data_IF_977806171925
#
_entry.id   IF_977806171925
#
_cell.length_a   1.000
_cell.length_b   1.000
_cell.length_c   1.000
_cell.angle_alpha   90.00
_cell.angle_beta   90.00
_cell.angle_gamma   90.00
#
_symmetry.space_group_name_H-M   'P 1'
#
loop_
_entity.id
_entity.type
_entity.pdbx_description
1 polymer ?
#
# COMPACT_ATOMS: atom_id res chain seq x y z
N UNK A 1 58.80 -28.65 -37.10
CA UNK A 1 59.47 -27.40 -36.55
C UNK A 1 59.56 -26.43 -36.43
N UNK A 2 58.82 -25.80 -35.14
CA UNK A 2 58.28 -24.34 -34.81
C UNK A 2 59.07 -24.53 -33.12
N UNK A 3 59.48 -23.29 -33.19
CA UNK A 3 59.79 -23.24 -31.84
C UNK A 3 58.75 -22.46 -30.54
N UNK A 4 58.59 -22.69 -29.38
CA UNK A 4 57.85 -22.41 -28.37
C UNK A 4 58.86 -20.81 -27.95
N UNK A 5 58.00 -20.24 -27.71
CA UNK A 5 58.90 -18.99 -26.96
C UNK A 5 58.04 -19.01 -25.84
N UNK A 6 58.48 -19.19 -24.81
CA UNK A 6 58.32 -18.40 -23.29
C UNK A 6 58.85 -17.38 -22.77
N UNK A 7 57.25 -16.47 -21.87
CA UNK A 7 57.56 -15.51 -21.80
C UNK A 7 57.49 -15.24 -20.31
N UNK A 8 58.22 -15.16 -19.53
CA UNK A 8 58.65 -15.01 -17.92
C UNK A 8 58.11 -13.55 -17.89
N UNK A 9 56.82 -13.05 -17.33
CA UNK A 9 56.67 -12.18 -16.28
C UNK A 9 56.62 -12.23 -15.37
N UNK A 10 57.62 -11.40 -14.50
CA UNK A 10 58.75 -11.10 -12.84
C UNK A 10 57.15 -10.69 -12.34
N UNK A 11 56.56 -11.06 -11.24
CA UNK A 11 55.72 -10.80 -10.21
C UNK A 11 56.80 -9.81 -9.49
N UNK A 12 56.35 -8.33 -9.15
CA UNK A 12 56.92 -7.49 -8.09
C UNK A 12 55.41 -7.42 -7.14
N UNK A 13 55.88 -8.04 -6.05
CA UNK A 13 55.88 -7.64 -4.59
C UNK A 13 55.59 -6.52 -4.16
N UNK A 14 54.12 -5.27 -3.87
CA UNK A 14 54.67 -4.34 -3.54
C UNK A 14 53.67 -4.30 -2.16
N UNK A 15 54.57 -4.83 -0.64
CA UNK A 15 53.50 -4.52 0.65
C UNK A 15 53.20 -2.54 0.50
N UNK A 16 52.05 -2.83 0.97
CA UNK A 16 51.40 -1.63 1.62
C UNK A 16 50.71 -2.35 3.08
N UNK A 17 51.16 -1.63 4.41
CA UNK A 17 51.14 -1.38 5.37
C UNK A 17 49.66 -1.16 5.85
N UNK A 18 48.78 -1.80 6.86
CA UNK A 18 47.92 -1.73 6.70
C UNK A 18 47.01 0.01 7.43
N UNK A 19 45.23 -0.07 7.02
CA UNK A 19 44.68 0.48 8.43
C UNK A 19 43.35 0.08 7.76
N UNK A 20 43.36 -0.61 9.22
CA UNK A 20 41.97 -1.51 9.48
C UNK A 20 41.03 -0.84 10.04
N UNK A 21 40.42 -1.30 8.73
CA UNK A 21 38.74 -0.69 9.13
C UNK A 21 37.86 -1.98 9.45
N UNK A 22 37.08 -2.02 10.74
CA UNK A 22 36.29 -2.98 11.08
C UNK A 22 34.76 -3.24 9.96
N UNK A 23 34.49 -4.30 9.93
CA UNK A 23 33.31 -4.68 8.68
C UNK A 23 32.53 -3.81 9.32
N UNK A 24 32.06 -3.04 8.59
CA UNK A 24 30.30 -1.90 8.64
C UNK A 24 29.46 -3.66 8.17
N UNK A 25 28.72 -3.71 9.14
CA UNK A 25 27.82 -4.68 9.02
C UNK A 25 26.51 -3.67 7.82
N UNK A 26 26.51 -4.23 6.76
CA UNK A 26 25.84 -3.61 6.18
C UNK A 26 23.96 -4.21 6.83
N UNK A 27 23.52 -3.31 7.58
CA UNK A 27 22.08 -2.76 7.79
C UNK A 27 21.39 -2.49 6.53
N UNK A 28 21.27 -3.34 6.12
CA UNK A 28 19.52 -2.79 5.04
C UNK A 28 18.60 -2.31 5.60
N UNK A 29 18.92 -0.93 5.82
CA UNK A 29 17.61 0.27 6.24
C UNK A 29 16.51 0.32 5.12
N UNK A 30 15.53 -0.50 6.02
CA UNK A 30 13.89 -0.41 4.95
C UNK A 30 13.82 0.92 5.27
N UNK A 31 13.68 1.98 3.71
CA UNK A 31 12.58 2.97 3.68
C UNK A 31 11.03 2.69 2.68
N UNK A 32 10.69 2.20 3.89
CA UNK A 32 9.05 1.73 4.42
C UNK A 32 8.23 2.89 4.76
N UNK A 33 7.74 3.59 3.70
CA UNK A 33 6.70 4.83 4.08
C UNK A 33 7.13 6.02 4.52
N UNK A 34 7.41 7.26 3.63
CA UNK A 34 7.66 8.78 4.42
C UNK A 34 6.18 9.47 4.52
N UNK A 35 5.95 8.49 6.10
CA UNK A 35 5.03 9.35 6.87
C UNK A 35 6.05 10.71 7.38
N UNK A 36 5.02 11.73 7.48
CA UNK A 36 5.89 13.26 7.76
C UNK A 36 6.33 13.56 9.16
N UNK A 37 7.83 13.55 9.04
CA UNK A 37 9.02 14.07 10.30
C UNK A 37 8.29 15.15 10.34
N UNK A 38 7.97 15.82 11.12
CA UNK A 38 7.44 16.82 11.63
C UNK A 38 9.35 16.94 12.27
N UNK A 39 9.75 18.01 11.74
CA UNK A 39 11.33 18.65 12.50
C UNK A 39 11.63 19.19 14.09
N UNK A 40 12.08 18.83 14.42
CA UNK A 40 12.28 19.43 16.02
C UNK A 40 11.86 21.02 15.96
N UNK A 41 11.16 21.12 16.60
CA UNK A 41 11.19 22.98 16.73
C UNK A 41 11.78 23.03 18.20
N UNK A 42 13.07 23.66 18.03
CA UNK A 42 13.78 24.10 18.90
C UNK A 42 12.90 24.95 19.62
N UNK A 43 12.82 25.39 21.29
CA UNK A 43 12.09 26.47 21.89
C UNK A 43 13.12 27.51 21.67
N UNK A 44 12.20 28.87 21.39
CA UNK A 44 12.86 30.10 21.20
C UNK A 44 12.14 30.80 23.01
N UNK A 45 13.05 31.92 23.56
CA UNK A 45 12.86 32.06 24.39
C UNK A 45 11.23 32.92 25.05
N UNK A 46 11.12 32.67 26.25
CA UNK A 46 9.95 33.00 26.58
C UNK A 46 9.85 34.43 26.58
N UNK A 47 8.62 35.36 26.40
CA UNK A 47 8.63 36.82 26.80
C UNK A 47 7.10 36.72 27.22
N UNK A 48 7.57 37.46 28.44
CA UNK A 48 6.33 37.85 29.72
C UNK A 48 5.59 39.04 28.92
N UNK A 49 4.66 39.19 29.03
CA UNK A 49 3.62 40.62 29.16
C UNK A 49 2.27 40.18 29.50
N UNK A 50 2.06 40.24 30.35
CA UNK A 50 0.87 41.19 31.49
C UNK A 50 -1.25 41.57 31.09
N UNK A 51 -1.45 41.25 31.86
CA UNK A 51 -3.01 41.17 31.58
C UNK A 51 -3.61 42.69 31.74
N UNK A 52 -4.83 42.46 31.27
CA UNK A 52 -6.49 42.98 31.73
C UNK A 52 -6.31 44.50 31.22
N UNK A 53 -7.96 44.84 31.25
CA UNK A 53 -8.84 44.46 31.54
C UNK A 53 -10.26 44.77 30.89
N UNK A 54 -11.23 43.52 31.01
CA UNK A 54 -12.83 44.12 30.78
C UNK A 54 -13.75 45.74 30.24
N UNK A 55 -14.32 45.51 29.54
CA UNK A 55 -15.49 46.27 29.33
C UNK A 55 -16.72 45.87 28.45
N UNK A 56 -17.53 46.34 29.76
CA UNK A 56 -19.16 45.65 29.60
C UNK A 56 -19.89 46.92 28.69
N UNK A 57 -21.13 46.54 28.29
CA UNK A 57 -22.07 47.06 28.59
C UNK A 57 -22.84 46.71 27.08
N UNK A 58 -23.77 45.81 26.45
CA UNK A 58 -25.27 45.98 27.49
C UNK A 58 -26.19 47.31 26.48
N UNK A 59 -27.53 46.54 25.88
CA UNK A 59 -28.50 47.13 25.25
C UNK A 59 -29.05 46.98 24.24
N UNK A 60 -30.12 46.53 23.66
CA UNK A 60 -31.54 46.19 23.78
C UNK A 60 -32.21 47.09 22.85
N UNK A 61 -33.28 47.36 21.68
CA UNK A 61 -33.79 47.48 22.09
C UNK A 61 -35.13 47.16 20.48
N UNK A 62 -35.84 46.58 20.63
CA UNK A 62 -37.02 46.66 19.73
C UNK A 62 -37.98 47.93 20.05
N UNK A 63 -39.09 48.74 19.29
CA UNK A 63 -40.09 48.28 19.07
C UNK A 63 -41.15 48.66 17.57
N UNK A 64 -42.08 48.25 17.29
CA UNK A 64 -43.23 48.37 16.37
C UNK A 64 -43.88 49.25 15.75
N UNK A 65 -44.26 49.50 14.69
CA UNK A 65 -45.79 49.23 14.13
C UNK A 65 -45.85 49.70 12.89
N UNK A 66 -47.15 49.06 12.26
CA UNK A 66 -48.15 49.34 11.74
C UNK A 66 -48.60 50.29 10.47
N UNK A 67 -48.56 49.62 9.75
CA UNK A 67 -49.98 50.41 8.43
C UNK A 67 -50.27 49.95 7.34
N UNK A 68 -51.06 49.74 6.79
CA UNK A 68 -51.82 49.91 5.68
C UNK A 68 -51.99 48.97 4.71
N UNK A 69 -53.17 48.70 4.46
CA UNK A 69 -53.53 47.51 3.25
C UNK A 69 -53.49 48.69 2.12
N UNK A 70 -53.72 48.12 1.08
CA UNK A 70 -54.15 48.61 -0.32
C UNK A 70 -54.15 47.23 -1.27
N UNK A 71 -55.05 47.25 -1.96
CA UNK A 71 -56.20 46.03 -2.50
C UNK A 71 -55.98 46.25 -3.89
N UNK A 72 -55.24 45.62 -4.48
CA UNK A 72 -55.15 45.11 -6.18
C UNK A 72 -55.40 43.94 -6.56
N UNK A 73 -56.42 43.88 -7.10
CA UNK A 73 -57.05 43.46 -8.04
C UNK A 73 -56.43 42.38 -8.63
N UNK A 74 -57.12 40.63 -8.46
CA UNK A 74 -56.72 39.24 -9.23
C UNK A 74 -56.73 39.43 -10.55
N UNK A 75 -55.74 39.12 -11.57
CA UNK A 75 -55.91 38.49 -12.34
C UNK A 75 -56.29 37.03 -12.69
N UNK A 76 -57.35 36.74 -13.41
CA UNK A 76 -57.75 35.72 -13.96
C UNK A 76 -56.96 34.48 -14.14
N UNK A 77 -57.18 33.36 -13.91
CA UNK A 77 -56.52 32.22 -14.16
C UNK A 77 -56.64 31.93 -16.00
N UNK A 78 -55.57 31.47 -16.43
CA UNK A 78 -55.58 30.99 -17.65
C UNK A 78 -55.89 29.77 -17.67
N UNK A 79 -56.13 28.95 -18.80
CA UNK A 79 -57.40 27.88 -18.59
C UNK A 79 -56.18 26.66 -18.47
N UNK A 80 -56.71 25.53 -18.17
CA UNK A 80 -55.73 24.13 -17.78
C UNK A 80 -55.19 23.54 -19.64
N UNK A 81 -53.87 23.62 -19.44
CA UNK A 81 -53.35 22.71 -20.40
C UNK A 81 -53.66 21.57 -20.67
N UNK A 82 -53.72 21.71 -21.81
CA UNK A 82 -53.48 19.76 -21.71
C UNK A 82 -52.85 18.78 -21.63
N UNK A 83 -52.86 17.88 -20.93
CA UNK A 83 -51.93 16.87 -21.05
C UNK A 83 -51.41 16.41 -21.84
N UNK A 84 -49.38 16.07 -21.49
CA UNK A 84 -49.03 15.92 -21.93
C UNK A 84 -49.23 14.53 -22.74
N UNK A 85 -48.17 13.99 -24.22
CA UNK A 85 -48.68 12.83 -24.85
C UNK A 85 -47.47 11.92 -24.01
N UNK A 86 -47.75 10.81 -23.58
CA UNK A 86 -46.96 9.46 -23.10
C UNK A 86 -46.01 9.52 -23.86
N UNK A 87 -45.00 10.06 -22.81
CA UNK A 87 -43.48 9.52 -23.05
C UNK A 87 -43.02 8.01 -23.63
N UNK A 88 -42.84 7.83 -24.77
CA UNK A 88 -42.64 6.22 -25.13
C UNK A 88 -41.66 5.37 -23.83
N UNK A 89 -41.70 5.09 -23.20
CA UNK A 89 -40.96 3.96 -22.44
C UNK A 89 -39.53 3.36 -23.16
N UNK A 90 -38.58 3.42 -22.44
CA UNK A 90 -36.40 3.81 -22.96
C UNK A 90 -37.18 2.41 -23.50
N UNK A 91 -36.61 1.96 -24.64
CA UNK A 91 -36.10 0.74 -25.08
C UNK A 91 -35.10 -0.25 -23.94
N UNK A 92 -35.76 -1.50 -23.53
CA UNK A 92 -34.59 -1.88 -22.49
C UNK A 92 -33.23 -1.85 -23.11
N UNK A 93 -32.64 -1.49 -21.97
CA UNK A 93 -30.96 -1.54 -22.34
C UNK A 93 -30.52 -2.65 -22.37
N UNK A 94 -29.82 -3.00 -23.59
CA UNK A 94 -29.00 -4.46 -24.07
C UNK A 94 -28.51 -4.40 -22.82
N UNK A 95 -28.82 -5.94 -22.23
CA UNK A 95 -28.56 -6.46 -21.56
C UNK A 95 -26.59 -6.82 -21.45
N UNK A 96 -26.14 -6.32 -20.66
CA UNK A 96 -24.53 -6.49 -20.38
C UNK A 96 -24.18 -7.64 -20.80
N UNK A 97 -23.40 -8.50 -21.53
CA UNK A 97 -22.84 -9.89 -21.20
C UNK A 97 -23.17 -10.30 -19.58
N UNK A 98 -23.77 -10.92 -19.26
CA UNK A 98 -23.12 -11.44 -17.80
C UNK A 98 -22.02 -11.86 -17.30
N UNK A 99 -21.45 -11.36 -16.53
CA UNK A 99 -19.99 -11.65 -16.24
C UNK A 99 -20.00 -13.01 -16.17
N UNK A 100 -19.17 -13.57 -16.95
CA UNK A 100 -19.26 -15.36 -16.72
C UNK A 100 -18.53 -15.73 -15.03
N UNK A 101 -19.64 -16.49 -14.36
CA UNK A 101 -19.29 -16.12 -13.08
C UNK A 101 -17.33 -17.32 -13.37
N UNK A 102 -16.65 -17.15 -12.99
CA UNK A 102 -15.08 -17.20 -12.82
C UNK A 102 -14.87 -18.54 -12.05
N UNK A 103 -14.74 -19.71 -12.45
CA UNK A 103 -15.12 -20.80 -11.65
C UNK A 103 -13.90 -20.69 -10.76
N UNK A 104 -14.27 -20.51 -9.38
CA UNK A 104 -13.81 -20.49 -8.22
C UNK A 104 -12.48 -21.99 -8.17
N UNK A 105 -11.68 -22.33 -8.17
CA UNK A 105 -10.51 -22.88 -8.17
C UNK A 105 -10.36 -22.99 -6.21
N UNK A 106 -9.82 -23.60 -5.56
CA UNK A 106 -9.63 -23.60 -4.18
C UNK A 106 -8.83 -22.46 -4.19
N UNK A 107 -8.48 -21.53 -4.82
CA UNK A 107 -7.54 -20.81 -4.42
C UNK A 107 -8.33 -19.12 -4.96
N UNK A 108 -9.28 -19.01 -5.33
CA UNK A 108 -10.49 -18.23 -5.52
C UNK A 108 -10.46 -17.44 -6.50
N UNK A 109 -10.78 -16.08 -6.59
CA UNK A 109 -11.24 -15.25 -8.27
C UNK A 109 -9.64 -14.92 -8.53
N UNK A 110 -8.92 -14.71 -9.78
CA UNK A 110 -7.34 -14.22 -9.55
C UNK A 110 -7.56 -13.32 -11.20
N UNK A 111 -6.89 -12.50 -10.57
CA UNK A 111 -6.85 -11.28 -12.03
C UNK A 111 -6.03 -11.75 -12.67
N UNK A 112 -5.02 -12.85 -12.47
CA UNK A 112 -4.28 -13.63 -13.92
C UNK A 112 -5.65 -14.26 -14.74
N UNK A 113 -6.09 -14.90 -14.00
CA UNK A 113 -7.45 -15.62 -14.69
C UNK A 113 -8.06 -14.39 -15.15
N UNK A 114 -8.94 -13.35 -15.05
CA UNK A 114 -9.56 -12.87 -15.18
C UNK A 114 -9.12 -11.89 -16.12
N UNK A 115 -8.07 -11.61 -16.60
CA UNK A 115 -7.69 -10.64 -17.54
C UNK A 115 -6.31 -11.52 -18.72
N UNK A 116 -6.37 -12.47 -17.89
CA UNK A 116 -5.30 -13.49 -19.29
C UNK A 116 -4.15 -13.55 -18.96
N UNK A 117 -3.46 -13.05 -18.13
CA UNK A 117 -1.69 -13.20 -18.06
C UNK A 117 -1.48 -13.86 -17.97
N UNK A 118 -1.80 -15.30 -18.69
CA UNK A 118 -1.08 -16.25 -19.01
C UNK A 118 0.13 -17.20 -17.93
N UNK A 119 0.81 -17.66 -18.22
CA UNK A 119 0.67 -19.12 -17.17
C UNK A 119 1.70 -17.92 -16.03
N UNK A 120 2.57 -18.43 -14.50
CA UNK A 120 3.18 -18.13 -13.46
C UNK A 120 4.56 -18.25 -14.48
N UNK A 121 5.40 -17.24 -14.18
CA UNK A 121 6.08 -17.04 -14.72
C UNK A 121 7.59 -17.24 -13.55
N UNK A 122 6.92 -17.05 -12.15
CA UNK A 122 8.26 -17.52 -11.05
C UNK A 122 7.16 -16.99 -9.64
N UNK A 123 7.66 -17.77 -8.80
CA UNK A 123 7.02 -17.13 -7.37
C UNK A 123 7.30 -17.95 -6.19
N UNK A 124 6.44 -18.08 -5.40
CA UNK A 124 6.56 -18.94 -4.27
C UNK A 124 5.42 -19.68 -3.67
N UNK A 125 4.84 -21.16 -3.93
CA UNK A 125 3.55 -21.56 -3.15
C UNK A 125 3.77 -21.85 -1.75
N UNK A 126 5.04 -22.22 -1.25
CA UNK A 126 5.47 -22.19 0.23
C UNK A 126 5.16 -23.80 0.67
N UNK A 127 5.08 -24.57 -0.30
CA UNK A 127 5.07 -26.14 -0.37
C UNK A 127 6.00 -26.65 0.67
N UNK A 128 6.52 -26.52 1.76
CA UNK A 128 7.67 -26.46 2.38
C UNK A 128 7.21 -26.03 4.07
N UNK A 129 8.20 -27.10 4.73
CA UNK A 129 8.06 -26.37 6.06
C UNK A 129 9.02 -25.84 6.86
N UNK A 130 8.93 -25.20 7.70
CA UNK A 130 9.93 -24.23 8.86
C UNK A 130 10.40 -22.68 8.09
N UNK A 131 11.19 -22.17 8.33
CA UNK A 131 11.49 -20.28 8.24
C UNK A 131 11.43 -20.59 6.36
N UNK A 132 10.77 -19.09 5.86
CA UNK A 132 11.01 -19.08 4.37
C UNK A 132 12.68 -19.31 3.99
N UNK A 133 12.04 -19.79 2.87
CA UNK A 133 13.53 -20.26 1.79
C UNK A 133 14.38 -18.97 1.62
N UNK A 134 15.45 -19.15 1.96
CA UNK A 134 16.61 -18.23 1.81
C UNK A 134 17.36 -17.56 0.76
N UNK A 135 17.17 -18.90 -0.24
CA UNK A 135 17.25 -18.81 -1.93
C UNK A 135 16.46 -17.88 -2.43
N UNK A 136 15.01 -18.21 -1.91
CA UNK A 136 14.09 -16.75 -2.63
C UNK A 136 13.47 -16.17 -1.50
N UNK A 137 14.05 -15.46 -0.64
CA UNK A 137 13.15 -15.09 0.51
C UNK A 137 14.82 -14.01 0.76
N UNK A 138 14.73 -12.71 1.19
CA UNK A 138 15.76 -11.62 1.91
C UNK A 138 14.51 -11.60 3.24
N UNK A 139 14.66 -12.27 3.99
CA UNK A 139 14.04 -11.87 5.38
C UNK A 139 14.68 -10.93 6.83
N UNK A 140 13.99 -9.87 6.83
CA UNK A 140 14.61 -8.69 7.98
C UNK A 140 14.82 -9.24 9.04
N UNK A 141 15.78 -8.92 9.65
CA UNK A 141 16.30 -8.56 11.15
C UNK A 141 16.79 -7.17 11.85
N UNK A 142 16.21 -6.04 11.77
CA UNK A 142 15.97 -4.76 11.49
C UNK A 142 14.86 -3.94 12.36
N UNK A 143 14.77 -3.00 12.48
CA UNK A 143 13.61 -2.56 13.15
C UNK A 143 12.51 -1.82 12.37
N UNK A 144 11.22 -2.04 12.98
CA UNK A 144 10.32 -2.03 12.30
C UNK A 144 10.25 -0.77 11.69
N UNK A 145 8.84 -0.49 11.08
CA UNK A 145 8.26 0.50 10.46
C UNK A 145 8.92 2.21 11.39
N UNK A 146 9.04 3.09 10.79
CA UNK A 146 9.64 4.33 11.29
C UNK A 146 10.10 3.93 12.49
N UNK A 147 11.28 3.23 12.40
CA UNK A 147 11.95 2.60 13.66
C UNK A 147 11.05 2.11 15.10
N UNK A 148 9.83 1.74 14.85
CA UNK A 148 9.17 1.61 15.91
C UNK A 148 8.86 -0.24 15.94
N UNK A 149 9.09 -0.90 16.73
CA UNK A 149 9.41 -2.43 16.85
C UNK A 149 10.18 -3.15 16.04
N UNK A 150 10.07 -4.24 15.89
CA UNK A 150 11.23 -5.49 15.23
C UNK A 150 10.95 -6.39 14.42
N UNK A 151 11.34 -5.93 13.25
CA UNK A 151 11.07 -7.09 12.15
C UNK A 151 12.32 -8.17 12.11
N UNK A 152 12.29 -9.44 12.44
CA UNK A 152 12.63 -10.68 13.52
C UNK A 152 12.40 -11.69 12.13
N UNK A 153 13.34 -12.52 11.39
CA UNK A 153 13.36 -13.59 11.18
C UNK A 153 12.38 -14.97 11.59
N UNK A 154 12.47 -15.05 12.98
CA UNK A 154 11.77 -15.64 14.05
C UNK A 154 10.53 -15.81 13.79
N UNK A 155 9.95 -14.40 13.48
CA UNK A 155 8.29 -14.04 13.44
C UNK A 155 7.60 -14.70 12.35
N UNK A 156 8.64 -15.37 11.44
CA UNK A 156 8.09 -15.90 9.92
C UNK A 156 7.98 -17.45 9.97
N UNK A 157 6.86 -18.33 9.96
CA UNK A 157 7.11 -19.76 9.36
C UNK A 157 6.03 -20.24 8.52
N UNK A 158 6.19 -21.28 7.78
CA UNK A 158 5.97 -21.85 6.61
C UNK A 158 5.32 -23.19 7.08
N UNK A 159 4.14 -23.35 7.20
CA UNK A 159 3.91 -25.14 7.15
C UNK A 159 2.29 -25.00 6.40
N UNK A 160 1.84 -26.07 5.83
CA UNK A 160 0.69 -27.05 5.29
C UNK A 160 0.65 -25.70 3.95
N UNK A 161 1.37 -25.19 3.68
CA UNK A 161 1.73 -24.35 1.72
C UNK A 161 0.93 -22.77 2.20
N UNK A 162 1.28 -22.50 3.34
CA UNK A 162 1.32 -21.37 3.84
C UNK A 162 2.46 -20.79 5.06
N UNK A 163 2.86 -19.31 3.80
CA UNK A 163 3.43 -18.78 4.68
C UNK A 163 2.86 -17.71 5.86
N UNK A 164 3.29 -17.47 7.04
CA UNK A 164 2.74 -16.61 8.74
C UNK A 164 3.56 -15.64 8.83
N UNK A 165 3.35 -14.85 9.59
CA UNK A 165 3.86 -13.40 10.19
C UNK A 165 3.57 -13.29 11.06
N UNK A 166 3.89 -13.56 12.55
CA UNK A 166 2.87 -13.74 13.61
C UNK A 166 3.66 -11.85 14.43
N UNK A 167 2.96 -11.01 14.83
CA UNK A 167 2.73 -9.79 15.68
C UNK A 167 2.77 -9.97 17.12
N UNK A 168 3.94 -9.32 17.74
CA UNK A 168 3.33 -10.01 19.41
C UNK A 168 2.79 -8.59 19.86
N UNK A 169 2.84 -8.87 21.17
CA UNK A 169 1.71 -7.59 22.09
C UNK A 169 3.12 -6.03 21.95
N UNK A 170 4.28 -6.75 21.88
CA UNK A 170 5.54 -5.92 21.97
C UNK A 170 6.38 -5.16 20.20
N UNK A 171 5.19 -5.57 19.53
CA UNK A 171 5.68 -4.91 18.30
C UNK A 171 6.54 -5.71 17.91
N UNK A 172 7.16 -7.18 18.07
CA UNK A 172 8.01 -7.89 17.31
C UNK A 172 7.30 -8.89 16.49
N UNK A 173 7.81 -8.11 15.28
CA UNK A 173 6.80 -8.43 13.72
C UNK A 173 8.11 -8.97 12.62
N UNK A 174 7.18 -9.47 11.78
CA UNK A 174 8.71 -9.86 10.54
C UNK A 174 8.20 -9.17 8.81
N UNK A 175 8.95 -9.29 8.10
CA UNK A 175 9.16 -8.72 6.38
C UNK A 175 10.17 -9.39 6.06
N UNK A 176 9.90 -9.47 4.66
CA UNK A 176 11.08 -10.15 3.55
C UNK A 176 10.64 -9.78 2.25
N UNK A 177 11.67 -9.85 1.53
CA UNK A 177 11.48 -9.17 -0.37
C UNK A 177 11.81 -10.68 -0.68
N UNK A 178 11.18 -10.75 -2.10
CA UNK A 178 11.46 -11.14 -2.83
C UNK A 178 13.31 -11.39 -3.53
N UNK A 179 13.85 -12.32 -3.92
CA UNK A 179 15.25 -12.35 -4.25
C UNK A 179 15.01 -13.05 -5.82
N UNK A 180 13.37 -12.66 -6.23
CA UNK A 180 13.22 -13.00 -7.66
C UNK A 180 12.62 -12.22 -8.62
N UNK A 181 12.21 -12.27 -9.68
CA UNK A 181 11.94 -10.75 -10.42
C UNK A 181 11.57 -9.42 -9.95
N UNK A 182 13.03 -8.92 -9.72
CA UNK A 182 12.61 -7.82 -9.80
C UNK A 182 13.21 -7.32 -10.80
N UNK A 183 11.97 -6.30 -11.19
CA UNK A 183 11.84 -6.06 -12.83
C UNK A 183 10.96 -4.99 -13.21
N UNK A 184 11.23 -3.66 -13.82
CA UNK A 184 10.64 -2.81 -14.54
C UNK A 184 9.28 -3.52 -15.32
N UNK A 185 8.00 -3.29 -15.09
CA UNK A 185 6.60 -3.85 -15.67
C UNK A 185 6.63 -5.33 -15.54
N UNK A 186 5.61 -5.47 -15.24
CA UNK A 186 4.77 -7.30 -15.43
C UNK A 186 3.53 -6.90 -13.87
N UNK A 187 3.56 -8.41 -13.57
CA UNK A 187 2.34 -8.24 -12.52
C UNK A 187 2.38 -9.14 -11.64
N UNK A 188 1.83 -9.11 -10.78
CA UNK A 188 2.26 -9.67 -9.39
C UNK A 188 0.74 -9.94 -8.56
N UNK A 189 0.49 -11.10 -8.23
CA UNK A 189 -0.83 -11.65 -7.53
C UNK A 189 -0.47 -12.32 -6.47
N UNK A 190 -1.08 -11.99 -5.31
CA UNK A 190 -0.92 -12.62 -3.68
C UNK A 190 -1.99 -12.90 -3.38
N UNK A 191 -1.82 -13.98 -2.35
CA UNK A 191 -3.41 -14.76 -2.07
C UNK A 191 -2.74 -14.25 -0.19
N UNK A 192 -3.72 -13.54 0.11
CA UNK A 192 -3.56 -13.17 1.60
C UNK A 192 -4.58 -13.28 2.65
N UNK A 193 -4.96 -13.65 3.85
CA UNK A 193 -5.61 -13.21 5.06
C UNK A 193 -4.86 -12.99 6.21
N UNK A 194 -5.47 -12.22 7.10
CA UNK A 194 -5.27 -11.99 8.47
C UNK A 194 -6.13 -12.61 9.60
N UNK A 195 -5.48 -12.98 10.82
CA UNK A 195 -6.63 -13.21 11.80
C UNK A 195 -7.24 -11.84 12.20
N UNK A 196 -8.24 -11.92 13.10
CA UNK A 196 -8.65 -10.86 13.63
C UNK A 196 -7.91 -9.71 14.06
N UNK A 197 -7.42 -9.13 13.36
CA UNK A 197 -5.83 -8.46 13.82
C UNK A 197 -6.28 -7.48 14.65
N UNK A 198 -5.09 -6.68 15.29
CA UNK A 198 -5.07 -5.44 16.23
C UNK A 198 -5.26 -4.58 15.26
N UNK A 199 -6.14 -3.54 15.22
CA UNK A 199 -5.63 -2.37 14.48
C UNK A 199 -4.60 -1.69 14.44
N UNK A 200 -3.13 -1.63 14.84
CA UNK A 200 -2.04 -1.54 15.45
C UNK A 200 -1.41 -2.66 14.69
N UNK A 201 -1.44 -3.63 13.49
CA UNK A 201 -1.05 -3.85 12.97
C UNK A 201 -1.10 -4.21 11.13
N UNK A 202 -0.33 -4.00 10.02
CA UNK A 202 -1.20 -3.60 9.14
C UNK A 202 -0.31 -4.88 8.08
N UNK A 203 -1.44 -5.36 7.44
CA UNK A 203 -0.72 -6.41 6.43
C UNK A 203 -0.13 -5.40 5.35
N UNK A 204 1.03 -5.41 4.48
CA UNK A 204 1.46 -4.94 3.33
C UNK A 204 1.87 -5.99 2.29
N UNK A 205 1.67 -5.64 1.43
CA UNK A 205 1.91 -6.37 0.20
C UNK A 205 2.37 -5.37 -1.19
N UNK A 206 3.72 -5.20 -0.78
CA UNK A 206 4.22 -4.12 -1.65
C UNK A 206 5.11 -4.06 -2.44
N UNK A 207 5.14 -3.54 -4.00
CA UNK A 207 6.56 -3.41 -4.92
C UNK A 207 7.52 -2.17 -4.39
N UNK A 208 8.48 -2.41 -4.31
CA UNK A 208 9.72 -1.78 -3.60
C UNK A 208 10.93 -1.54 -4.43
N UNK A 209 11.68 -0.46 -4.45
CA UNK A 209 13.61 -0.55 -4.54
C UNK A 209 13.60 0.76 -3.46
N UNK A 210 14.60 -0.19 -2.08
CA UNK A 210 14.83 0.65 -1.28
C UNK A 210 16.09 1.18 -1.67
N UNK A 211 16.76 0.77 -2.89
CA UNK A 211 17.50 1.62 -3.28
C UNK A 211 17.52 3.07 -4.32
N UNK A 212 15.97 3.21 -4.24
CA UNK A 212 15.44 4.52 -5.26
C UNK A 212 15.24 5.23 -4.98
N UNK A 213 15.58 6.61 -5.78
CA UNK A 213 16.18 8.35 -5.28
C UNK A 213 14.72 8.85 -5.34
N UNK A 214 13.62 7.92 -5.68
CA UNK A 214 12.36 8.50 -5.76
C UNK A 214 11.28 7.80 -4.84
N UNK A 215 11.77 7.18 -4.13
CA UNK A 215 10.64 6.67 -3.23
C UNK A 215 10.07 5.68 -3.72
N UNK A 216 9.79 5.34 -4.96
CA UNK A 216 9.41 4.15 -6.06
C UNK A 216 8.59 2.86 -5.22
N UNK A 217 7.20 3.22 -4.73
CA UNK A 217 6.73 2.22 -4.09
C UNK A 217 5.16 2.05 -4.24
N UNK A 218 4.97 0.78 -4.21
CA UNK A 218 3.74 0.69 -4.88
C UNK A 218 2.54 -0.74 -3.98
N UNK A 219 2.36 -0.38 -3.15
CA UNK A 219 1.57 -0.91 -1.94
C UNK A 219 0.07 -1.38 -2.48
N UNK A 220 0.34 -2.68 -3.09
CA UNK A 220 -1.06 -3.08 -3.74
C UNK A 220 -2.05 -3.63 -2.88
N UNK A 221 -1.56 -3.89 -1.49
CA UNK A 221 -2.62 -4.16 -0.65
C UNK A 221 -1.93 -3.64 1.01
N UNK A 222 -2.36 -2.28 1.40
CA UNK A 222 -2.31 -2.05 2.72
C UNK A 222 -3.61 -2.44 3.62
N UNK A 223 -3.46 -2.57 4.69
CA UNK A 223 -4.05 -2.93 6.13
C UNK A 223 -3.96 -1.50 6.67
N UNK A 224 -5.12 -0.60 7.12
CA UNK A 224 -4.76 0.40 8.27
C UNK A 224 -5.41 0.00 9.82
N UNK A 225 -5.71 0.87 10.16
CA UNK A 225 -6.59 1.09 11.46
C UNK A 225 -7.96 0.56 11.40
N UNK A 226 -8.23 0.98 10.18
CA UNK A 226 -9.99 0.13 10.08
C UNK A 226 -9.87 -1.39 9.38
N UNK A 227 -10.00 -2.14 9.72
CA UNK A 227 -9.73 -3.69 9.65
C UNK A 227 -10.57 -4.10 8.83
N UNK A 228 -11.43 -3.82 8.23
CA UNK A 228 -12.45 -3.92 7.51
C UNK A 228 -11.99 -3.26 5.55
N UNK A 229 -11.02 -2.94 6.16
CA UNK A 229 -10.34 -1.88 4.49
C UNK A 229 -8.98 -2.06 4.09
N UNK A 230 -9.05 -2.72 3.06
CA UNK A 230 -7.73 -2.59 2.31
C UNK A 230 -7.51 -1.76 1.43
N UNK A 231 -6.01 -1.01 1.35
CA UNK A 231 -5.88 0.16 0.86
C UNK A 231 -5.17 -0.15 -0.35
N UNK A 232 -5.43 0.18 -1.48
CA UNK A 232 -4.03 0.25 -2.40
C UNK A 232 -3.17 2.22 -2.45
N UNK A 233 -2.09 2.08 -2.95
CA UNK A 233 -1.13 3.00 -2.80
C UNK A 233 -0.15 2.97 -3.44
N UNK A 234 0.18 4.25 -4.61
CA UNK A 234 0.75 4.72 -5.53
C UNK A 234 1.72 6.03 -5.16
N UNK A 235 2.93 5.60 -4.64
CA UNK A 235 3.93 6.57 -3.72
C UNK A 235 4.85 7.07 -5.07
N UNK A 236 4.99 8.40 -5.63
CA UNK A 236 5.49 8.70 -6.22
C UNK A 236 6.49 9.84 -6.38
N UNK A 237 6.88 10.16 -5.54
CA UNK A 237 7.86 11.38 -4.54
C UNK A 237 8.00 10.84 -3.05
N UNK A 238 9.18 10.71 -2.59
CA UNK A 238 9.17 10.96 -1.40
C UNK A 238 8.82 12.25 -0.79
N UNK A 239 7.38 12.37 0.02
CA UNK A 239 7.32 13.74 0.77
C UNK A 239 5.31 13.72 1.23
N UNK A 240 5.23 12.22 1.58
CA UNK A 240 3.94 11.86 1.83
C UNK A 240 2.67 11.73 1.53
N UNK A 241 1.63 12.07 1.93
CA UNK A 241 0.14 12.34 1.60
C UNK A 241 -0.33 13.09 0.02
N UNK A 242 1.05 13.70 -0.21
CA UNK A 242 0.38 15.06 -1.29
C UNK A 242 1.39 14.18 -2.78
N UNK A 243 2.03 13.25 -2.27
CA UNK A 243 2.41 12.45 -3.60
C UNK A 243 2.38 10.90 -3.42
N UNK A 244 1.07 10.93 -3.42
CA UNK A 244 1.09 9.60 -3.53
C UNK A 244 -0.97 9.76 -4.01
N UNK A 245 -0.98 8.79 -5.25
CA UNK A 245 -2.90 8.28 -5.76
C UNK A 245 -3.34 7.09 -4.54
N UNK A 246 -4.46 7.05 -3.99
CA UNK A 246 -5.14 5.72 -3.35
C UNK A 246 -6.32 5.26 -3.51
N UNK A 247 -6.43 4.03 -3.69
CA UNK A 247 -7.74 3.20 -3.61
C UNK A 247 -8.39 2.86 -2.41
N UNK A 248 -9.76 2.15 -2.33
CA UNK A 248 -10.07 1.58 -0.24
C UNK A 248 -10.82 0.93 -0.79
N UNK A 249 -10.33 -0.48 -0.66
CA UNK A 249 -11.95 -1.48 -0.86
C UNK A 249 -12.48 -2.27 0.36
N UNK A 250 -13.16 -2.05 0.32
CA UNK A 250 -13.75 -2.76 1.94
C UNK A 250 -13.40 -4.52 1.73
N UNK A 251 -13.08 -5.20 2.97
CA UNK A 251 -12.80 -6.19 2.19
C UNK A 251 -13.09 -7.11 4.41
N UNK A 252 -13.56 -8.27 3.99
CA UNK A 252 -13.04 -9.27 5.29
C UNK A 252 -12.01 -9.57 5.26
N UNK A 253 -10.86 -9.55 6.11
CA UNK A 253 -9.44 -9.85 5.79
C UNK A 253 -9.63 -10.87 7.20
N UNK A 254 -10.13 -11.62 7.34
CA UNK A 254 -9.82 -12.56 8.36
C UNK A 254 -10.93 -13.91 6.48
N UNK A 255 -10.65 -13.58 5.74
CA UNK A 255 -10.94 -14.86 4.23
C UNK A 255 -10.17 -14.26 3.41
N UNK A 256 -9.72 -15.49 2.84
CA UNK A 256 -8.68 -15.38 2.10
C UNK A 256 -9.07 -14.26 0.56
N UNK A 257 -8.08 -13.65 0.38
CA UNK A 257 -8.37 -12.37 -0.68
C UNK A 257 -7.22 -12.88 -1.47
N UNK A 258 -7.50 -12.79 -2.96
CA UNK A 258 -6.51 -12.36 -3.71
C UNK A 258 -5.99 -10.24 -4.42
N UNK A 259 -4.82 -10.34 -4.20
CA UNK A 259 -4.58 -9.17 -3.94
C UNK A 259 -3.52 -8.63 -5.30
N UNK A 260 -3.44 -7.86 -6.08
CA UNK A 260 -2.86 -7.87 -7.83
C UNK A 260 -2.35 -6.82 -8.25
N UNK A 261 -1.46 -6.72 -8.31
CA UNK A 261 -1.07 -5.17 -9.30
C UNK A 261 -0.78 -5.69 -10.40
N UNK A 262 -1.32 -4.78 -11.94
CA UNK A 262 -0.39 -4.54 -12.93
C UNK A 262 0.40 -3.49 -12.96
N UNK A 263 1.55 -3.79 -13.90
CA UNK A 263 2.50 -2.21 -14.09
C UNK A 263 2.68 -2.45 -15.41
N UNK A 264 2.24 -1.69 -16.12
CA UNK A 264 2.64 -1.47 -17.68
C UNK A 264 3.12 -0.26 -17.90
N UNK A 265 3.45 0.41 -19.27
CA UNK A 265 4.35 1.68 -19.69
C UNK A 265 2.91 2.16 -19.66
N UNK A 266 1.52 1.57 -19.78
CA UNK A 266 0.50 2.54 -20.08
C UNK A 266 0.36 2.71 -19.27
N UNK A 267 0.16 2.50 -17.28
CA UNK A 267 0.02 2.43 -16.01
C UNK A 267 -0.34 1.64 -15.13
N UNK A 268 -0.29 1.94 -14.45
CA UNK A 268 -0.62 0.74 -13.03
C UNK A 268 -2.04 0.46 -12.49
N UNK A 269 -2.68 -0.61 -12.76
CA UNK A 269 -4.11 -1.02 -11.74
C UNK A 269 -3.82 -1.74 -10.69
N UNK A 270 -4.44 -2.04 -9.91
CA UNK A 270 -4.64 -2.70 -8.55
C UNK A 270 -5.62 -3.50 -8.72
N UNK A 271 -5.68 -4.60 -7.72
CA UNK A 271 -7.50 -5.35 -7.86
C UNK A 271 -7.72 -6.37 -6.75
N UNK A 272 -8.87 -6.71 -6.60
CA UNK A 272 -9.05 -7.26 -5.40
C UNK A 272 -10.01 -8.67 -5.84
N UNK A 273 -9.50 -9.83 -5.66
CA UNK A 273 -10.13 -10.95 -5.96
C UNK A 273 -10.81 -11.06 -7.84
N UNK A 274 -10.01 -10.63 -8.65
CA UNK A 274 -10.10 -10.88 -9.60
C UNK A 274 -10.85 -9.19 -10.49
N UNK A 275 -11.01 -8.41 -9.69
CA UNK A 275 -12.08 -7.08 -9.72
C UNK A 275 -10.87 -6.10 -9.81
N UNK A 276 -10.60 -5.13 -11.40
CA UNK A 276 -9.95 -3.61 -11.01
C UNK A 276 -10.58 -3.14 -9.80
N UNK A 277 -10.01 -2.63 -8.63
CA UNK A 277 -10.00 -1.43 -7.58
C UNK A 277 -8.67 -0.21 -7.51
N UNK A 278 -7.95 -0.19 -8.84
CA UNK A 278 -7.41 1.16 -8.60
C UNK A 278 -6.78 1.04 -10.30
N UNK A 279 -6.89 2.46 -10.81
CA UNK A 279 -5.95 2.41 -12.04
C UNK A 279 -5.12 4.27 -12.11
N UNK A 280 -4.45 4.17 -12.44
CA UNK A 280 -3.52 5.67 -12.37
C UNK A 280 -2.85 5.49 -13.71
N UNK A 281 -3.37 6.30 -14.93
CA UNK A 281 -2.36 6.29 -15.96
C UNK A 281 -1.93 7.47 -16.46
N UNK A 282 -1.10 8.72 -15.06
CA UNK A 282 -0.31 9.48 -15.40
C UNK A 282 1.26 9.18 -15.64
N UNK A 283 1.73 9.51 -16.82
CA UNK A 283 3.20 8.80 -16.65
C UNK A 283 4.27 9.45 -15.54
N UNK A 284 3.76 10.71 -14.82
CA UNK A 284 5.17 11.33 -13.90
C UNK A 284 4.86 10.40 -12.69
N UNK A 285 3.39 9.72 -12.56
CA UNK A 285 3.58 9.02 -11.46
C UNK A 285 4.42 7.50 -11.48
N UNK A 286 4.31 6.99 -12.44
CA UNK A 286 4.88 5.56 -12.91
C UNK A 286 6.70 5.68 -12.42
N UNK A 287 6.87 4.61 -11.70
CA UNK A 287 8.28 4.60 -11.24
C UNK A 287 9.48 4.21 -11.95
N UNK A 288 10.61 4.89 -12.43
CA UNK A 288 11.48 4.68 -12.94
C UNK A 288 12.23 3.70 -13.05
N UNK A 289 12.38 2.88 -11.82
CA UNK A 289 13.46 1.61 -12.14
C UNK A 289 12.49 0.22 -11.71
N UNK A 290 13.67 -0.71 -11.53
CA UNK A 290 13.08 -2.03 -11.28
C UNK A 290 12.33 -2.15 -9.53
N UNK A 291 11.55 -3.24 -9.85
CA UNK A 291 10.81 -3.40 -8.30
C UNK A 291 10.80 -4.63 -7.89
N UNK A 292 10.59 -5.23 -6.66
CA UNK A 292 10.36 -6.51 -6.08
C UNK A 292 9.11 -6.43 -5.23
N UNK A 293 8.73 -7.80 -5.05
CA UNK A 293 7.66 -7.91 -4.36
C UNK A 293 8.50 -7.73 -2.27
N UNK A 294 7.77 -7.30 -1.50
CA UNK A 294 7.92 -7.43 -0.15
C UNK A 294 6.37 -7.67 0.61
N UNK A 295 6.49 -8.52 1.53
CA UNK A 295 5.60 -8.45 2.27
C UNK A 295 5.90 -8.52 3.57
N UNK A 296 4.58 -7.57 3.73
CA UNK A 296 5.67 -7.13 6.04
C UNK A 296 3.89 -7.02 6.23
N UNK A 297 3.90 -7.17 8.14
CA UNK A 297 3.41 -7.07 8.91
C UNK A 297 4.10 -6.08 9.93
N UNK A 298 3.47 -4.64 9.51
CA UNK A 298 3.66 -3.57 9.95
C UNK A 298 3.41 -3.17 11.19
N UNK A 299 3.70 -2.65 12.25
CA UNK A 299 3.45 -2.43 13.89
C UNK A 299 3.22 -0.47 14.03
N UNK A 300 1.98 -0.13 14.37
CA UNK A 300 1.50 1.27 14.31
C UNK A 300 1.20 1.63 15.53
N UNK A 301 2.00 1.54 16.60
CA UNK A 301 1.96 1.42 17.58
C UNK A 301 1.53 3.18 18.34
N UNK A 302 0.30 3.41 19.20
CA UNK A 302 -0.57 4.29 19.58
C UNK A 302 -0.66 4.62 21.04
N UNK A 303 0.50 4.15 21.26
CA UNK A 303 0.86 3.90 23.05
C UNK A 303 -0.44 3.30 23.95
N UNK A 304 -1.83 2.97 23.22
CA UNK A 304 -2.18 1.61 23.52
C UNK A 304 -1.94 0.26 23.93
N UNK A 305 -2.33 -1.02 24.40
CA UNK A 305 -2.13 -2.31 24.55
C UNK A 305 -2.35 -2.91 23.24
N UNK A 306 -1.29 -3.33 22.74
CA UNK A 306 -1.64 -4.02 21.52
C UNK A 306 -2.06 -5.34 21.34
N UNK A 307 -2.79 -6.00 20.59
CA UNK A 307 -3.00 -7.49 20.75
C UNK A 307 -2.34 -8.23 19.77
N UNK A 308 -1.42 -9.79 20.31
CA UNK A 308 -0.66 -10.24 19.09
C UNK A 308 -1.76 -10.30 17.86
N UNK A 309 -1.21 -10.33 16.26
CA UNK A 309 -1.25 -10.62 15.17
C UNK A 309 -0.70 -11.16 14.24
N UNK A 310 -1.38 -11.85 13.48
CA UNK A 310 -0.90 -12.58 12.10
C UNK A 310 -1.41 -12.51 10.10
N UNK A 311 -0.35 -12.61 9.80
CA UNK A 311 -0.95 -12.51 8.51
C UNK A 311 -0.31 -13.45 8.34
N UNK A 312 -1.29 -14.58 6.71
CA UNK A 312 -1.09 -15.53 5.94
C UNK A 312 -1.46 -15.54 4.74
N UNK A 313 0.32 -16.07 3.98
CA UNK A 313 0.38 -15.82 2.78
C UNK A 313 0.38 -17.62 2.39
N UNK A 314 -0.86 -17.40 1.31
CA UNK A 314 -0.83 -18.58 0.57
C UNK A 314 -0.03 -19.05 -0.76
N UNK A 315 0.29 -18.03 -1.20
CA UNK A 315 1.35 -17.98 -2.60
C UNK A 315 1.29 -16.73 -3.20
N UNK A 316 2.58 -16.72 -3.87
CA UNK A 316 2.82 -15.05 -4.55
C UNK A 316 3.71 -15.93 -5.78
N UNK A 317 2.77 -15.27 -6.70
CA UNK A 317 2.98 -15.32 -8.36
C UNK A 317 3.30 -13.88 -9.06
N UNK A 318 4.08 -14.25 -9.65
CA UNK A 318 4.41 -13.51 -10.85
C UNK A 318 4.39 -13.82 -12.14
N UNK A 319 3.93 -12.84 -13.28
CA UNK A 319 3.40 -13.03 -14.85
C UNK A 319 4.22 -11.86 -15.49
N UNK A 320 4.52 -12.41 -16.56
CA UNK A 320 4.86 -11.12 -17.83
C UNK A 320 4.21 -9.97 -17.88
#
# INVERSE_FOLDING_TARGET
MFKKIAIVMTVGALSLTGCGLAPTTNGEADPSSADGTSAPVTPGPTDTATAAPAGTASSSQTPAAAGATESTPVPSAPAPAAPPAPVAAPAPAAAQPASQALATTGDGAQAATAFGWGPVLTGDEFSYTGAPDRTKWSVYNSAGHAGKGLRSPQAWSVANGVATVSGDAAGTTGGMSAKFAEQRFGRWETRMKTNARDPKYHPVLILNNNSAPNCAEIDYAEGSSVTSVMRFFLHYACGGADFQTTAATPVDGTQWHNYAVEWTPDGISGYVDGVKTFTDTNPAHQPSTVMKQTLQLDWFPDGSATKPSQMQVDWVRVYQ
#
